data_IF_236727478687
#
_entry.id   IF_236727478687
#
_cell.length_a   1.000
_cell.length_b   1.000
_cell.length_c   1.000
_cell.angle_alpha   90.00
_cell.angle_beta   90.00
_cell.angle_gamma   90.00
#
_symmetry.space_group_name_H-M   'P 1'
#
loop_
_entity.id
_entity.type
_entity.pdbx_description
1 polymer ?
#
# COMPACT_ATOMS: atom_id res chain seq x y z
N UNK A 1 11.04 8.06 -3.56
CA UNK A 1 11.13 6.97 -2.39
C UNK A 1 10.60 5.53 -3.10
N UNK A 2 11.83 4.27 -2.34
CA UNK A 2 11.42 3.24 -3.21
C UNK A 2 10.44 2.26 -2.74
N UNK A 3 10.08 1.30 -3.54
CA UNK A 3 8.91 0.58 -3.23
C UNK A 3 9.74 -0.48 -1.95
N UNK A 4 9.19 -0.64 -0.80
CA UNK A 4 9.80 -2.01 -0.01
C UNK A 4 9.33 -3.21 -0.11
N UNK A 5 8.18 -3.33 -1.27
CA UNK A 5 7.71 -4.58 -1.69
C UNK A 5 8.77 -4.88 -2.96
N UNK A 6 9.13 -4.20 -3.77
CA UNK A 6 9.57 -4.23 -4.56
C UNK A 6 11.09 -3.37 -4.60
N UNK A 7 12.30 -4.16 -4.55
CA UNK A 7 13.18 -3.59 -4.32
C UNK A 7 14.02 -2.87 -5.28
N UNK A 8 14.83 -1.81 -5.53
CA UNK A 8 15.45 -0.78 -6.55
C UNK A 8 14.29 -0.64 -7.53
N UNK A 9 12.94 -0.49 -7.09
CA UNK A 9 12.18 0.04 -8.09
C UNK A 9 11.23 0.90 -7.45
N UNK A 10 10.86 2.13 -8.17
CA UNK A 10 9.64 3.02 -7.61
C UNK A 10 8.12 2.44 -6.79
N UNK A 11 7.16 3.62 -6.48
CA UNK A 11 6.19 3.27 -5.96
C UNK A 11 5.39 3.44 -7.25
N UNK A 12 4.35 2.31 -7.42
CA UNK A 12 3.45 2.66 -8.23
C UNK A 12 2.27 2.45 -8.10
N UNK A 13 0.85 2.56 -8.90
CA UNK A 13 -0.61 1.88 -8.61
C UNK A 13 -0.57 1.07 -7.76
N UNK A 14 0.07 0.21 -7.64
CA UNK A 14 -0.16 -1.21 -6.88
C UNK A 14 0.56 -1.64 -5.83
N UNK A 15 1.43 -0.46 -5.98
CA UNK A 15 2.50 -0.38 -4.30
C UNK A 15 1.59 -0.17 -2.95
N UNK A 16 0.19 0.38 -3.62
CA UNK A 16 -0.83 0.99 -2.41
C UNK A 16 -1.91 0.65 -2.98
N UNK A 17 -2.58 0.01 -3.83
CA UNK A 17 -3.95 -0.87 -4.55
C UNK A 17 -3.75 -1.92 -5.02
N UNK A 18 -4.85 -2.64 -4.74
CA UNK A 18 -4.87 -4.22 -5.84
C UNK A 18 -5.79 -4.28 -7.02
N UNK A 19 -4.93 -4.69 -7.99
CA UNK A 19 -5.63 -3.87 -9.19
C UNK A 19 -6.77 -5.07 -9.61
N UNK A 20 -7.40 -6.19 -9.01
CA UNK A 20 -8.42 -7.03 -9.33
C UNK A 20 -9.62 -6.44 -8.16
N UNK A 21 -9.25 -6.70 -7.19
CA UNK A 21 -10.44 -6.67 -5.99
C UNK A 21 -9.76 -6.64 -4.67
N UNK A 22 -10.28 -5.67 -3.66
CA UNK A 22 -9.97 -5.54 -2.08
C UNK A 22 -11.47 -4.82 -1.24
N UNK A 23 -11.27 -5.92 -0.32
CA UNK A 23 -12.66 -5.50 0.69
C UNK A 23 -12.66 -3.80 0.82
N UNK A 24 -12.14 -2.98 0.20
CA UNK A 24 -12.27 -1.77 0.46
C UNK A 24 -13.07 -1.04 -0.90
N UNK A 25 -13.65 0.18 -1.41
CA UNK A 25 -14.26 0.80 -2.31
C UNK A 25 -12.38 1.21 -3.06
N UNK A 26 -11.45 1.91 -2.30
CA UNK A 26 -10.52 2.61 -2.47
C UNK A 26 -9.54 1.37 -3.22
N UNK A 27 -9.95 0.40 -3.18
CA UNK A 27 -9.11 -0.69 -3.62
C UNK A 27 -7.38 -1.16 -2.89
N UNK A 28 -7.39 -0.47 -1.49
CA UNK A 28 -6.28 -0.71 -0.70
C UNK A 28 -5.88 -1.82 -0.36
N UNK A 29 -4.35 -2.05 -1.04
CA UNK A 29 -3.73 -3.20 0.03
C UNK A 29 -3.71 -3.09 1.41
N UNK A 30 -3.62 -4.56 1.98
CA UNK A 30 -3.38 -4.97 3.25
C UNK A 30 -4.50 -4.45 3.67
N UNK A 31 -5.67 -4.88 3.37
CA UNK A 31 -7.49 -4.04 3.82
C UNK A 31 -7.35 -3.21 4.84
N UNK A 32 -6.31 -1.79 4.19
CA UNK A 32 -6.11 -0.86 4.63
C UNK A 32 -7.41 -0.10 4.30
N UNK A 33 -8.12 0.84 5.81
CA UNK A 33 -9.15 1.22 5.66
C UNK A 33 -9.10 2.78 4.99
N UNK A 34 -7.74 3.31 5.32
CA UNK A 34 -7.39 4.67 5.31
C UNK A 34 -5.79 4.69 4.59
N UNK A 35 -5.41 5.35 3.93
CA UNK A 35 -3.92 5.86 3.01
C UNK A 35 -2.78 5.88 4.32
N UNK A 36 -3.45 6.54 5.62
CA UNK A 36 -2.13 6.63 6.82
C UNK A 36 -2.25 4.78 7.40
N UNK A 37 -3.40 4.17 7.37
CA UNK A 37 -3.22 2.63 7.67
C UNK A 37 -2.15 1.80 6.18
N UNK A 38 -2.25 2.22 5.50
CA UNK A 38 -1.26 1.71 4.09
C UNK A 38 0.47 2.63 4.76
N UNK A 39 0.61 3.25 4.69
CA UNK A 39 2.12 3.65 5.64
C UNK A 39 2.47 3.23 6.90
N UNK A 40 1.22 3.16 7.81
CA UNK A 40 1.82 2.58 9.35
C UNK A 40 2.07 0.96 9.02
N UNK A 41 1.48 0.11 8.11
CA UNK A 41 2.03 -1.51 7.37
C UNK A 41 3.71 -1.56 7.58
N UNK A 42 4.54 -0.13 7.13
CA UNK A 42 5.93 -0.13 7.22
C UNK A 42 6.48 0.72 8.25
N UNK A 43 6.04 1.29 8.38
CA UNK A 43 6.37 2.69 9.25
C UNK A 43 5.19 2.27 10.85
N UNK A 44 6.29 1.18 11.69
CA UNK A 44 4.95 1.09 12.55
C UNK A 44 5.02 1.54 13.57
N UNK A 45 6.38 2.88 13.59
CA UNK A 45 6.49 3.37 14.99
C UNK A 45 6.54 4.76 13.93
N UNK A 46 6.17 5.89 13.95
CA UNK A 46 6.30 7.13 13.61
C UNK A 46 7.60 7.72 14.18
#
# INVERSE_FOLDING_TARGET
MQDPARPGKPFYCGSCHTPHSANNSSLFRFDAKSSRELCLNCHKFL
#
